data_IF_105084206636
#
_entry.id   IF_105084206636
#
_cell.length_a   1.000
_cell.length_b   1.000
_cell.length_c   1.000
_cell.angle_alpha   90.00
_cell.angle_beta   90.00
_cell.angle_gamma   90.00
#
_symmetry.space_group_name_H-M   'P 1'
#
loop_
_entity.id
_entity.type
_entity.pdbx_description
1 polymer ?
#
# COMPACT_ATOMS: atom_id res chain seq x y z
N UNK A 1 59.81 -47.61 -8.37
CA UNK A 1 58.18 -47.32 -9.38
C UNK A 1 57.09 -46.68 -8.91
N UNK A 2 56.88 -45.70 -9.33
CA UNK A 2 55.49 -45.12 -9.16
C UNK A 2 54.12 -45.49 -9.42
N UNK A 3 53.41 -45.54 -8.62
CA UNK A 3 51.98 -45.58 -9.07
C UNK A 3 51.17 -44.26 -7.88
N UNK A 4 50.48 -43.62 -8.72
CA UNK A 4 49.87 -42.70 -8.43
C UNK A 4 48.25 -43.00 -8.03
N UNK A 5 47.94 -42.55 -6.78
CA UNK A 5 46.82 -41.52 -6.25
C UNK A 5 45.71 -42.11 -7.44
N UNK A 6 44.15 -42.13 -6.92
CA UNK A 6 42.96 -41.54 -7.76
C UNK A 6 41.85 -41.53 -6.43
N UNK A 7 41.90 -40.80 -5.73
CA UNK A 7 41.27 -40.31 -4.54
C UNK A 7 39.88 -39.66 -5.21
N UNK A 8 38.68 -40.32 -5.40
CA UNK A 8 37.65 -39.61 -5.58
C UNK A 8 36.90 -38.75 -4.75
N UNK A 9 36.79 -36.97 -4.73
CA UNK A 9 36.32 -36.43 -4.42
C UNK A 9 35.00 -36.48 -4.62
N UNK A 10 34.29 -36.65 -4.16
CA UNK A 10 32.61 -36.37 -4.40
C UNK A 10 32.49 -35.28 -4.10
N UNK A 11 32.24 -34.48 -4.64
CA UNK A 11 31.94 -32.97 -4.49
C UNK A 11 30.65 -33.02 -4.21
N UNK A 12 30.16 -32.81 -3.04
CA UNK A 12 29.30 -32.44 -2.63
C UNK A 12 28.68 -31.00 -2.94
N UNK A 13 28.03 -30.93 -4.30
CA UNK A 13 27.45 -29.41 -4.64
C UNK A 13 26.11 -29.51 -3.57
N UNK A 14 26.54 -28.47 -2.43
CA UNK A 14 25.46 -28.11 -1.57
C UNK A 14 24.81 -26.94 -2.07
N UNK A 15 23.45 -27.33 -3.15
CA UNK A 15 22.59 -26.15 -3.28
C UNK A 15 21.75 -25.68 -2.43
N UNK A 16 22.96 -24.51 -1.65
CA UNK A 16 22.06 -23.34 -1.13
C UNK A 16 20.79 -22.98 -1.33
N UNK A 17 19.67 -23.66 -1.04
CA UNK A 17 18.14 -22.67 -0.97
C UNK A 17 18.17 -21.27 -0.03
N UNK A 18 19.29 -20.31 -1.08
CA UNK A 18 18.62 -18.95 -1.34
C UNK A 18 16.97 -18.85 -0.78
N UNK A 19 16.41 -18.74 -0.07
CA UNK A 19 15.21 -18.02 -0.14
C UNK A 19 14.78 -16.91 -1.19
N UNK A 20 14.26 -17.28 -2.25
CA UNK A 20 14.11 -16.49 -3.27
C UNK A 20 13.05 -15.66 -2.78
N UNK A 21 13.46 -14.06 -3.05
CA UNK A 21 12.66 -13.14 -3.10
C UNK A 21 11.20 -13.35 -3.67
N UNK A 22 10.28 -13.31 -3.28
CA UNK A 22 9.13 -13.18 -3.75
C UNK A 22 9.35 -12.49 -4.69
N UNK A 23 9.06 -12.20 -6.04
CA UNK A 23 8.79 -11.67 -6.75
C UNK A 23 7.55 -10.53 -6.59
N UNK A 24 6.44 -11.39 -6.54
CA UNK A 24 5.44 -10.23 -6.02
C UNK A 24 5.64 -9.29 -5.06
N UNK A 25 6.53 -9.10 -4.35
CA UNK A 25 7.26 -8.07 -3.19
C UNK A 25 7.56 -6.81 -4.75
N UNK A 26 8.17 -7.23 -5.19
CA UNK A 26 9.04 -5.89 -6.29
C UNK A 26 7.90 -5.34 -6.72
N UNK A 27 6.92 -6.21 -7.48
CA UNK A 27 5.75 -5.90 -7.88
C UNK A 27 4.64 -5.16 -6.75
N UNK A 28 4.50 -5.50 -6.37
CA UNK A 28 3.57 -4.93 -4.99
C UNK A 28 3.87 -3.08 -4.81
N UNK A 29 5.36 -3.37 -4.75
CA UNK A 29 6.02 -2.16 -4.41
C UNK A 29 5.75 -1.21 -6.05
N UNK A 30 5.97 -1.52 -7.16
CA UNK A 30 5.85 -0.85 -8.20
C UNK A 30 4.29 -0.40 -8.38
N UNK A 31 3.24 -1.49 -7.89
CA UNK A 31 2.27 -1.36 -8.17
C UNK A 31 1.31 -0.23 -7.27
N UNK A 32 1.86 -0.17 -5.88
CA UNK A 32 1.27 0.87 -4.88
C UNK A 32 2.00 2.01 -5.18
N UNK A 33 3.47 2.10 -5.69
CA UNK A 33 3.96 3.58 -5.78
C UNK A 33 3.26 4.21 -6.92
N UNK A 34 2.97 3.52 -8.15
CA UNK A 34 2.14 3.87 -8.99
C UNK A 34 0.87 4.08 -9.05
N UNK A 35 0.04 3.71 -7.91
CA UNK A 35 -1.72 3.86 -7.73
C UNK A 35 -1.14 5.40 -6.62
N UNK A 36 -0.07 5.48 -5.63
CA UNK A 36 0.17 6.86 -4.84
C UNK A 36 -0.15 7.97 -5.97
N UNK A 37 1.47 7.79 -7.25
CA UNK A 37 1.51 9.00 -7.83
C UNK A 37 0.77 9.18 -9.05
N UNK A 38 -0.47 8.67 -9.41
CA UNK A 38 -1.09 8.91 -9.70
C UNK A 38 -2.69 9.17 -9.57
N UNK A 39 -2.62 8.94 -7.74
CA UNK A 39 -3.89 9.72 -7.06
C UNK A 39 -3.42 10.96 -7.24
N UNK A 40 -2.19 11.29 -6.69
CA UNK A 40 -1.17 12.57 -6.00
C UNK A 40 -1.32 13.51 -7.19
N UNK A 41 -0.90 13.15 -8.61
CA UNK A 41 -1.07 13.72 -9.67
C UNK A 41 -2.50 14.39 -9.99
N UNK A 42 -3.94 13.49 -9.98
CA UNK A 42 -5.19 13.74 -10.18
C UNK A 42 -5.28 14.77 -9.12
N UNK A 43 -5.31 14.65 -7.63
CA UNK A 43 -5.71 15.56 -7.06
C UNK A 43 -4.73 16.58 -7.12
N UNK A 44 -3.35 16.87 -7.64
CA UNK A 44 -2.78 18.48 -7.50
C UNK A 44 -3.43 18.98 -9.10
N UNK A 45 -4.24 18.08 -10.12
CA UNK A 45 -4.64 18.58 -10.73
C UNK A 45 -6.06 19.41 -10.83
N UNK A 46 -6.93 18.49 -9.85
CA UNK A 46 -8.08 19.05 -9.45
C UNK A 46 -8.19 20.96 -8.74
N UNK A 47 -6.65 20.12 -7.85
CA UNK A 47 -6.70 21.79 -6.73
C UNK A 47 -6.23 23.02 -8.00
N UNK A 48 -5.42 22.71 -9.07
CA UNK A 48 -5.05 23.67 -9.30
C UNK A 48 -6.09 24.16 -10.43
N UNK A 49 -7.26 23.34 -11.61
CA UNK A 49 -8.18 23.46 -12.13
C UNK A 49 -9.33 24.07 -11.36
N UNK A 50 -10.00 23.51 -10.71
CA UNK A 50 -11.01 23.21 -10.04
C UNK A 50 -11.52 23.83 -8.25
N UNK A 51 -9.92 24.21 -7.86
CA UNK A 51 -9.86 23.90 -6.32
C UNK A 51 -10.40 23.26 -5.71
N UNK A 52 -10.32 23.61 -3.86
CA UNK A 52 -10.19 22.67 -2.90
C UNK A 52 -11.43 21.53 -2.67
N UNK A 53 -12.69 22.59 -3.15
CA UNK A 53 -13.85 21.90 -3.07
C UNK A 53 -14.44 20.67 -4.08
N UNK A 54 -13.90 21.43 -5.80
CA UNK A 54 -13.88 20.39 -6.23
C UNK A 54 -12.96 19.27 -6.41
N UNK A 55 -11.86 19.39 -5.67
CA UNK A 55 -10.80 18.57 -5.67
C UNK A 55 -11.19 17.19 -4.87
N UNK A 56 -12.16 16.99 -3.86
CA UNK A 56 -12.67 16.43 -2.75
C UNK A 56 -13.85 15.56 -3.63
N UNK A 57 -14.65 15.98 -4.91
CA UNK A 57 -15.29 15.31 -5.12
C UNK A 57 -14.75 14.53 -6.39
N UNK A 58 -13.50 14.85 -6.82
CA UNK A 58 -12.48 14.23 -7.60
C UNK A 58 -12.02 13.13 -6.85
N UNK A 59 -11.99 13.36 -5.52
CA UNK A 59 -11.25 11.90 -4.91
C UNK A 59 -11.75 10.95 -4.65
N UNK A 60 -13.45 10.94 -4.67
CA UNK A 60 -14.38 10.37 -4.65
C UNK A 60 -14.66 9.65 -6.03
N UNK A 61 -13.99 9.98 -6.96
CA UNK A 61 -14.98 9.53 -8.43
C UNK A 61 -13.52 9.23 -9.06
N UNK A 62 -12.52 9.43 -9.18
CA UNK A 62 -10.99 8.72 -9.53
C UNK A 62 -10.30 7.78 -8.76
N UNK A 63 -9.69 7.68 -7.97
CA UNK A 63 -9.64 6.74 -7.13
C UNK A 63 -9.84 5.29 -7.17
N UNK A 64 -10.85 4.92 -7.82
CA UNK A 64 -11.70 3.62 -7.77
C UNK A 64 -10.75 3.47 -9.52
N UNK A 65 -11.65 3.84 -9.88
CA UNK A 65 -10.95 3.34 -11.76
C UNK A 65 -9.28 3.31 -11.99
N UNK A 66 -8.21 4.22 -11.11
CA UNK A 66 -7.28 4.09 -11.17
C UNK A 66 -6.74 3.18 -10.28
N UNK A 67 -7.51 2.49 -9.32
CA UNK A 67 -7.42 1.58 -9.17
C UNK A 67 -7.43 0.00 -9.00
N UNK A 68 -8.76 0.27 -10.18
CA UNK A 68 -9.30 -0.87 -10.77
C UNK A 68 -8.11 -1.15 -11.62
N UNK A 69 -7.78 0.33 -12.45
CA UNK A 69 -7.17 -0.30 -13.50
C UNK A 69 -5.56 -0.95 -13.62
N UNK A 70 -4.99 -0.68 -12.59
CA UNK A 70 -3.47 -1.49 -11.90
C UNK A 70 -3.97 -2.55 -11.52
N UNK A 71 -4.92 -2.94 -11.12
CA UNK A 71 -5.83 -4.03 -10.74
C UNK A 71 -5.59 -5.42 -12.13
N UNK A 72 -6.38 -5.04 -13.39
CA UNK A 72 -6.16 -5.21 -14.22
C UNK A 72 -5.08 -5.48 -15.05
N UNK A 73 -4.56 -4.65 -14.69
CA UNK A 73 -2.97 -4.76 -15.32
C UNK A 73 -1.71 -5.33 -14.93
N UNK A 74 -2.09 -5.97 -13.06
CA UNK A 74 -0.90 -6.65 -11.82
C UNK A 74 -1.33 -8.08 -12.13
N UNK A 75 -2.96 -8.31 -12.48
CA UNK A 75 -3.54 -9.69 -11.91
C UNK A 75 -3.86 -9.70 -10.62
N UNK A 76 -2.83 -8.64 -9.56
CA UNK A 76 -3.25 -8.18 -8.36
C UNK A 76 -4.82 -7.26 -8.07
N UNK A 77 -5.29 -7.62 -6.73
CA UNK A 77 -5.95 -6.62 -6.19
C UNK A 77 -5.62 -5.53 -5.58
N UNK A 78 -5.53 -4.44 -6.26
CA UNK A 78 -4.40 -3.07 -5.85
C UNK A 78 -5.54 -2.12 -5.15
N UNK A 79 -5.25 -1.51 -3.75
CA UNK A 79 -6.09 -0.36 -3.59
C UNK A 79 -5.42 0.02 -2.43
N UNK A 80 -6.47 1.18 -1.54
CA UNK A 80 -5.97 1.40 -0.27
C UNK A 80 -7.12 0.86 0.88
N UNK A 81 -6.56 1.26 1.88
CA UNK A 81 -7.26 0.98 3.17
C UNK A 81 -6.46 2.21 4.17
N UNK A 82 -7.70 1.78 5.64
CA UNK A 82 -6.97 3.30 6.36
C UNK A 82 -7.91 2.81 8.13
N UNK A 83 -7.52 2.77 9.27
CA UNK A 83 -7.92 3.18 10.21
C UNK A 83 -9.16 3.72 10.62
N UNK A 84 -9.08 5.01 9.96
CA UNK A 84 -9.71 6.03 9.54
C UNK A 84 -10.09 6.63 8.53
N UNK A 85 -11.16 6.20 7.91
CA UNK A 85 -12.00 6.00 6.18
C UNK A 85 -12.38 6.77 6.67
N UNK A 86 -12.00 7.43 5.35
CA UNK A 86 -13.33 8.74 4.20
C UNK A 86 -14.23 7.99 3.25
N UNK A 87 -13.66 7.11 2.37
CA UNK A 87 -14.62 6.22 1.55
C UNK A 87 -14.97 4.87 3.03
N UNK A 88 -16.74 4.50 2.84
CA UNK A 88 -16.31 3.05 3.64
C UNK A 88 -15.83 1.71 3.07
N UNK A 89 -15.61 1.60 1.65
CA UNK A 89 -14.91 0.67 1.04
C UNK A 89 -12.86 0.79 1.43
N UNK A 90 -12.67 1.98 2.25
CA UNK A 90 -11.41 1.22 2.57
C UNK A 90 -11.22 1.15 3.82
N UNK A 91 -12.01 0.03 4.40
CA UNK A 91 -12.30 -0.02 5.54
C UNK A 91 -11.43 -1.18 5.52
N UNK A 92 -10.43 -1.77 6.73
CA UNK A 92 -9.40 -2.65 6.50
C UNK A 92 -10.23 -4.19 7.31
N UNK A 93 -9.87 -4.70 6.79
CA UNK A 93 -9.98 -6.47 7.46
C UNK A 93 -9.05 -6.55 9.02
N UNK A 94 -9.38 -7.55 9.39
CA UNK A 94 -8.56 -7.70 10.88
C UNK A 94 -6.77 -7.93 10.79
N UNK A 95 -6.33 -8.91 9.87
CA UNK A 95 -4.74 -8.60 9.41
C UNK A 95 -4.56 -7.23 9.40
N UNK A 96 -5.24 -6.71 8.29
CA UNK A 96 -4.61 -5.72 7.28
C UNK A 96 -4.35 -4.55 9.08
N UNK A 97 -5.60 -3.81 9.71
CA UNK A 97 -5.64 -3.51 10.65
C UNK A 97 -4.26 -3.74 11.30
N UNK A 98 -4.39 -4.64 11.84
CA UNK A 98 -2.90 -5.23 12.93
C UNK A 98 -1.92 -4.71 12.09
N UNK A 99 -1.27 -4.92 10.70
CA UNK A 99 -0.13 -4.21 10.47
C UNK A 99 -0.35 -2.64 10.46
N UNK A 100 -1.65 -1.86 10.20
CA UNK A 100 -1.30 -0.73 9.92
C UNK A 100 -1.36 -0.11 11.90
N UNK A 101 -2.02 -0.58 12.75
CA UNK A 101 -1.66 -0.73 13.78
C UNK A 101 0.56 -0.67 14.62
N UNK A 102 0.62 -1.87 13.83
CA UNK A 102 2.35 -1.72 13.94
C UNK A 102 2.80 -0.44 13.01
N UNK A 103 2.55 0.04 11.75
CA UNK A 103 2.89 0.75 11.13
C UNK A 103 2.36 2.56 11.66
N UNK A 104 1.38 2.61 12.25
CA UNK A 104 1.11 3.50 13.32
C UNK A 104 2.15 4.04 14.65
N UNK A 105 2.58 2.74 15.08
CA UNK A 105 3.76 3.07 16.61
C UNK A 105 5.12 2.80 15.85
N UNK A 106 5.56 2.21 14.51
CA UNK A 106 6.82 2.47 14.27
C UNK A 106 7.02 3.98 14.05
N UNK A 107 5.74 4.85 12.92
CA UNK A 107 6.00 6.25 12.75
C UNK A 107 6.15 6.94 14.42
N UNK A 108 5.34 7.04 14.77
CA UNK A 108 5.33 7.33 16.51
C UNK A 108 6.80 7.22 16.93
N UNK A 109 7.65 6.06 16.61
CA UNK A 109 9.02 6.23 17.02
C UNK A 109 10.21 6.63 16.10
N UNK A 110 9.37 7.03 15.26
CA UNK A 110 10.25 8.41 14.43
C UNK A 110 10.89 7.40 13.20
N UNK A 111 10.43 6.17 12.40
CA UNK A 111 10.75 5.33 11.44
C UNK A 111 11.46 6.27 10.69
N UNK A 112 12.89 5.49 9.66
CA UNK A 112 13.52 6.11 8.96
C UNK A 112 12.84 6.63 7.54
N UNK A 113 12.00 5.62 7.18
CA UNK A 113 11.31 5.39 6.27
C UNK A 113 9.91 4.54 6.60
N UNK A 114 8.67 5.33 5.55
CA UNK A 114 7.63 4.52 5.53
C UNK A 114 7.61 3.26 5.66
N UNK A 115 7.04 2.20 6.73
CA UNK A 115 6.85 1.28 7.19
C UNK A 115 6.07 0.16 5.72
N UNK A 116 6.62 -0.73 5.18
CA UNK A 116 6.43 -1.86 4.52
C UNK A 116 6.16 -2.98 5.07
N UNK A 117 4.79 -4.18 4.64
CA UNK A 117 4.97 -4.96 5.22
C UNK A 117 4.46 -6.43 4.18
N UNK A 118 4.78 -7.78 3.48
CA UNK A 118 4.85 -8.52 3.09
C UNK A 118 4.79 -9.90 3.63
N UNK A 119 3.39 -11.02 3.33
CA UNK A 119 3.07 -11.97 4.05
C UNK A 119 3.06 -12.77 2.72
N UNK A 120 3.27 -14.05 2.61
CA UNK A 120 2.84 -15.25 1.98
C UNK A 120 2.20 -16.08 2.57
N UNK A 121 0.55 -16.27 2.13
CA UNK A 121 -0.10 -17.61 2.79
C UNK A 121 -0.21 -19.03 2.44
N UNK A 122 -0.48 -20.01 3.18
CA UNK A 122 -0.09 -20.91 2.94
C UNK A 122 -0.96 -21.51 1.54
N UNK A 123 -1.94 -21.12 0.94
CA UNK A 123 -2.73 -20.96 0.21
C UNK A 123 -2.07 -20.59 -1.45
N UNK A 124 -0.53 -20.14 -1.64
CA UNK A 124 -0.21 -19.71 -2.42
C UNK A 124 -0.40 -17.82 -2.81
N UNK A 125 -1.53 -17.04 -2.02
CA UNK A 125 -1.65 -15.71 -2.09
C UNK A 125 -0.38 -15.46 -1.80
N UNK A 126 -0.80 -13.65 -1.71
CA UNK A 126 0.44 -12.44 -0.99
C UNK A 126 -0.64 -11.59 -0.45
N UNK A 127 0.00 -10.85 -0.12
CA UNK A 127 -0.07 -9.33 0.56
C UNK A 127 1.13 -8.49 1.06
N UNK A 128 0.55 -7.53 0.20
CA UNK A 128 1.61 -5.87 0.81
C UNK A 128 0.85 -5.23 1.08
N UNK A 129 1.67 -4.48 1.93
CA UNK A 129 1.04 -3.22 2.37
C UNK A 129 2.11 -2.03 2.80
N UNK A 130 1.86 -1.03 2.24
CA UNK A 130 2.70 -0.10 2.36
C UNK A 130 2.29 1.47 3.22
N UNK A 131 2.67 2.09 4.05
CA UNK A 131 1.65 3.06 4.79
C UNK A 131 2.25 4.40 3.70
N UNK A 132 0.73 4.81 4.30
CA UNK A 132 0.91 6.29 3.58
C UNK A 132 0.69 7.20 4.34
N UNK A 133 1.90 7.85 4.65
CA UNK A 133 2.49 9.11 6.01
C UNK A 133 1.93 10.44 5.05
N UNK A 134 0.96 10.77 6.31
CA UNK A 134 0.29 12.26 6.10
C UNK A 134 2.14 13.21 5.70
N UNK A 135 1.51 13.97 4.29
CA UNK A 135 2.47 14.97 4.56
C UNK A 135 1.83 16.57 4.36
N UNK A 136 2.42 17.67 4.32
CA UNK A 136 1.81 19.13 4.18
C UNK A 136 0.77 19.09 3.98
N UNK A 137 0.39 18.94 2.30
CA UNK A 137 -0.45 18.52 1.93
C UNK A 137 -1.57 18.28 1.94
N UNK A 138 -1.90 16.82 2.62
CA UNK A 138 -2.87 16.22 3.23
C UNK A 138 -3.37 16.61 4.02
N UNK A 139 -2.90 17.48 5.45
CA UNK A 139 -3.41 17.98 6.14
C UNK A 139 -4.29 19.29 5.90
N UNK A 140 -4.25 19.90 4.63
CA UNK A 140 -5.69 20.92 4.71
C UNK A 140 -7.29 19.75 4.69
N UNK A 141 -6.84 18.89 4.23
CA UNK A 141 -8.33 18.35 4.33
C UNK A 141 -8.20 16.93 4.88
N UNK A 142 -7.27 16.67 5.95
CA UNK A 142 -7.27 15.41 6.52
C UNK A 142 -6.79 16.06 7.94
N UNK A 143 -6.43 17.35 8.04
CA UNK A 143 -5.94 17.86 9.52
C UNK A 143 -6.92 18.18 10.52
N UNK A 144 -6.92 18.54 12.02
CA UNK A 144 -7.32 18.86 13.14
C UNK A 144 -7.80 20.66 12.72
N UNK A 145 -7.41 21.13 11.91
CA UNK A 145 -8.05 22.89 11.24
C UNK A 145 -8.09 22.34 9.78
N UNK A 146 -9.57 22.45 9.89
CA UNK A 146 -9.72 21.92 8.44
C UNK A 146 -10.69 23.82 7.94
N UNK A 147 -10.16 24.11 6.65
CA UNK A 147 -11.47 25.36 6.51
C UNK A 147 -12.61 24.94 6.11
N UNK A 148 -13.81 25.75 6.89
CA UNK A 148 -14.62 25.70 6.87
C UNK A 148 -16.27 25.12 5.86
N UNK A 149 -15.72 25.67 4.32
CA UNK A 149 -16.03 25.10 3.07
C UNK A 149 -15.55 24.01 2.62
N UNK A 150 -14.10 23.91 2.99
CA UNK A 150 -13.76 22.10 2.86
C UNK A 150 -14.39 21.36 3.87
N UNK A 151 -14.64 21.24 5.06
CA UNK A 151 -14.99 20.52 5.85
C UNK A 151 -17.15 20.11 5.41
N UNK A 152 -17.47 21.72 5.27
CA UNK A 152 -18.39 21.15 4.13
C UNK A 152 -18.87 20.75 3.53
N UNK A 153 -17.72 20.65 2.62
CA UNK A 153 -17.77 19.62 1.23
C UNK A 153 -17.37 18.44 1.47
N UNK A 154 -16.35 18.34 2.03
CA UNK A 154 -16.34 16.74 2.54
C UNK A 154 -17.64 16.11 3.08
N UNK A 155 -18.00 16.88 3.86
CA UNK A 155 -19.25 16.23 5.05
C UNK A 155 -20.58 16.25 3.81
N UNK A 156 -20.39 16.57 2.51
CA UNK A 156 -21.71 16.79 1.55
C UNK A 156 -21.29 15.38 0.50
N UNK A 157 -20.22 15.25 0.16
CA UNK A 157 -19.09 13.74 0.00
C UNK A 157 -19.26 12.65 0.67
N UNK A 158 -18.84 12.85 1.78
CA UNK A 158 -18.95 11.69 2.54
C UNK A 158 -19.19 12.16 4.06
N UNK A 159 -20.81 11.89 4.35
CA UNK A 159 -21.32 11.70 5.35
C UNK A 159 -20.87 11.01 6.25
N UNK A 160 -19.99 9.98 6.52
CA UNK A 160 -19.41 9.17 6.94
C UNK A 160 -18.12 9.12 7.30
N UNK A 161 -17.60 10.40 6.66
CA UNK A 161 -16.20 10.53 7.14
C UNK A 161 -15.19 10.80 8.49
N UNK A 162 -14.53 9.92 8.37
CA UNK A 162 -13.47 9.77 10.02
C UNK A 162 -12.51 10.18 9.87
N UNK A 163 -12.13 10.49 8.55
CA UNK A 163 -10.39 11.27 7.79
C UNK A 163 -10.12 12.17 7.70
N UNK A 164 -10.20 12.86 9.45
CA UNK A 164 -9.60 14.15 9.35
C UNK A 164 -8.71 14.30 10.20
N UNK A 165 -8.16 15.13 11.70
CA UNK A 165 -7.52 14.84 12.53
C UNK A 165 -5.98 14.55 12.74
N UNK A 166 -5.42 14.45 11.55
CA UNK A 166 -3.73 14.01 11.06
C UNK A 166 -2.79 15.52 11.50
N UNK A 167 -2.06 15.00 12.01
CA UNK A 167 -0.64 15.36 12.19
C UNK A 167 0.16 15.44 10.50
N UNK A 168 0.86 15.79 9.83
CA UNK A 168 2.48 15.58 9.42
C UNK A 168 2.91 14.30 9.94
N UNK A 169 3.29 13.32 9.34
CA UNK A 169 3.93 12.54 9.75
C UNK A 169 3.14 10.93 10.47
N UNK A 170 1.75 11.15 10.35
CA UNK A 170 0.70 10.37 10.86
C UNK A 170 0.47 9.60 9.54
N UNK A 171 0.32 8.17 10.35
CA UNK A 171 -0.28 7.49 9.17
C UNK A 171 -1.44 7.50 9.02
N UNK A 172 -1.52 8.17 7.36
CA UNK A 172 -3.19 8.53 6.81
C UNK A 172 -3.84 7.10 6.91
N UNK A 173 -2.79 6.14 5.80
CA UNK A 173 -3.76 4.79 5.54
C UNK A 173 -2.37 3.63 4.96
N UNK A 174 -3.21 2.88 4.25
CA UNK A 174 -1.82 1.98 3.36
C UNK A 174 -2.17 1.59 1.89
N UNK A 175 -0.93 1.41 1.14
CA UNK A 175 -1.70 1.05 0.01
C UNK A 175 -1.92 -0.77 0.56
N UNK A 176 -2.32 -1.46 -0.24
CA UNK A 176 -2.81 -2.30 -0.30
C UNK A 176 -2.84 -3.40 -1.99
N UNK A 177 -1.80 -4.31 -1.95
CA UNK A 177 -1.68 -5.22 -2.80
C UNK A 177 -2.31 -6.85 -2.38
N UNK A 178 -3.13 -7.18 -3.17
CA UNK A 178 -3.85 -8.91 -2.53
C UNK A 178 -3.35 -9.63 -4.08
N UNK A 179 -2.28 -10.65 -3.59
CA UNK A 179 -1.92 -11.66 -4.84
C UNK A 179 -2.86 -12.53 -4.83
N UNK A 180 -3.66 -13.10 -5.43
CA UNK A 180 -4.36 -14.32 -5.69
C UNK A 180 -3.69 -15.65 -5.37
N UNK A 181 -4.01 -16.68 -4.93
CA UNK A 181 -3.55 -17.86 -4.43
C UNK A 181 -2.85 -18.24 -5.63
N UNK A 182 -2.03 -18.63 -5.83
CA UNK A 182 -1.41 -19.35 -7.06
C UNK A 182 -2.06 -20.87 -7.38
N UNK A 183 -2.83 -21.10 -8.32
CA UNK A 183 -2.68 -22.61 -8.81
C UNK A 183 -1.65 -23.33 -8.38
N UNK A 184 -1.69 -24.53 -7.69
CA UNK A 184 -0.42 -25.41 -7.42
C UNK A 184 -0.27 -25.37 -8.46
N UNK A 185 1.05 -25.02 -9.26
CA UNK A 185 1.62 -26.12 -10.50
C UNK A 185 1.34 -27.50 -10.03
N UNK A 186 0.62 -27.94 -10.66
CA UNK A 186 0.24 -29.26 -10.48
C UNK A 186 1.02 -30.56 -10.88
N UNK A 187 1.54 -31.32 -9.72
CA UNK A 187 2.81 -32.10 -9.83
C UNK A 187 2.79 -32.78 -10.82
#
# INVERSE_FOLDING_TARGET
MKRYQLLLICLLASLSSEARDDERLALSRDAAAQLGQELSAALLTALGTDGPIEAIAVCSVEASPIAARLSEQTGAGVGRTALRIRNPDNAPDVAAREVMEAFARDLAADATAPPEHFETRPDGSARYMSAIVAQPLCVACHGSEIAPEVATAIAGHYPSDQATGFAVGDLRGAFIVEWPASEAQGQ
#
